data_IF_938127494625
#
_entry.id   IF_938127494625
#
_cell.length_a   1.000
_cell.length_b   1.000
_cell.length_c   1.000
_cell.angle_alpha   90.00
_cell.angle_beta   90.00
_cell.angle_gamma   90.00
#
_symmetry.space_group_name_H-M   'P 1'
#
loop_
_entity.id
_entity.type
_entity.pdbx_description
1 polymer ?
#
# COMPACT_ATOMS: atom_id res chain seq x y z
N UNK A 1 -2.63 -7.86 -7.87
CA UNK A 1 -1.67 -8.47 -8.06
C UNK A 1 -0.88 -8.40 -6.73
N UNK A 2 -0.22 -9.07 -6.34
CA UNK A 2 0.72 -9.43 -5.12
C UNK A 2 1.92 -9.59 -5.69
N UNK A 3 2.97 -8.89 -5.77
CA UNK A 3 4.11 -8.98 -6.19
C UNK A 3 4.78 -10.20 -5.63
N UNK A 4 4.63 -10.45 -4.46
CA UNK A 4 5.47 -11.34 -3.34
C UNK A 4 5.49 -12.94 -3.38
N UNK A 5 6.19 -13.38 -3.09
CA UNK A 5 6.39 -14.87 -3.00
C UNK A 5 6.06 -15.27 -1.74
N UNK A 6 6.42 -14.54 -0.92
CA UNK A 6 6.22 -14.66 1.01
C UNK A 6 5.73 -13.32 1.53
N UNK A 7 4.95 -13.67 2.54
CA UNK A 7 4.53 -11.84 2.97
C UNK A 7 5.91 -11.75 3.86
N UNK A 8 5.86 -10.50 3.96
CA UNK A 8 7.20 -9.65 4.12
C UNK A 8 6.77 -9.22 6.09
N UNK A 9 7.85 -8.73 6.73
CA UNK A 9 8.04 -7.97 8.12
C UNK A 9 7.47 -6.64 7.75
N UNK A 10 6.37 -5.94 8.60
CA UNK A 10 5.63 -4.71 8.73
C UNK A 10 6.67 -3.59 7.90
N UNK A 11 7.74 -3.70 8.88
CA UNK A 11 8.73 -2.23 7.93
C UNK A 11 8.87 -2.81 6.87
N UNK A 12 9.46 -3.45 6.26
CA UNK A 12 9.56 -4.03 4.79
C UNK A 12 8.87 -4.02 3.89
N UNK A 13 7.73 -4.16 4.27
CA UNK A 13 5.97 -4.13 3.21
C UNK A 13 5.98 -2.34 3.33
N UNK A 14 6.05 -1.53 4.36
CA UNK A 14 6.26 -0.50 4.46
C UNK A 14 7.13 0.90 3.72
N UNK A 15 8.37 -0.11 3.90
CA UNK A 15 9.55 0.57 3.05
C UNK A 15 9.27 0.82 1.68
N UNK A 16 8.38 -0.61 1.20
CA UNK A 16 8.71 -1.00 -0.14
C UNK A 16 7.31 0.32 -0.83
N UNK A 17 6.57 0.37 -0.42
CA UNK A 17 5.59 1.16 -0.65
C UNK A 17 5.66 2.52 -0.03
N UNK A 18 6.56 2.99 0.71
CA UNK A 18 6.84 4.52 0.71
C UNK A 18 7.99 4.98 -0.37
N UNK A 19 8.66 3.79 -0.56
CA UNK A 19 9.61 4.08 -1.88
C UNK A 19 9.08 4.20 -3.43
N UNK A 20 7.57 2.92 -3.28
CA UNK A 20 6.59 3.38 -5.02
C UNK A 20 6.16 4.61 -4.82
N UNK A 21 5.77 5.20 -3.98
CA UNK A 21 4.78 6.64 -3.34
C UNK A 21 5.91 7.53 -4.07
N UNK A 22 7.13 7.23 -3.85
CA UNK A 22 8.14 8.20 -3.63
C UNK A 22 8.59 8.59 -5.52
N UNK A 23 8.79 7.18 -5.81
CA UNK A 23 8.80 7.21 -7.61
C UNK A 23 7.40 7.83 -8.07
N UNK A 24 6.50 7.69 -7.74
CA UNK A 24 5.50 8.09 -8.82
C UNK A 24 5.44 9.72 -8.59
N UNK A 25 5.36 10.10 -7.14
CA UNK A 25 5.72 11.90 -7.06
C UNK A 25 6.36 12.36 -7.94
N UNK A 26 7.79 11.66 -7.91
CA UNK A 26 8.85 12.17 -9.19
C UNK A 26 8.61 11.94 -10.59
N UNK A 27 7.59 11.38 -10.85
CA UNK A 27 7.02 10.86 -12.18
C UNK A 27 5.74 11.72 -12.40
N UNK A 28 5.59 12.37 -11.45
CA UNK A 28 4.31 13.50 -12.04
C UNK A 28 3.23 12.55 -11.51
N UNK A 29 3.20 11.74 -10.68
CA UNK A 29 1.26 11.13 -10.26
C UNK A 29 0.96 11.68 -9.25
N UNK A 30 -0.05 12.10 -9.28
CA UNK A 30 -1.22 13.00 -8.16
C UNK A 30 -1.81 11.84 -7.49
N UNK A 31 -1.95 11.82 -5.83
CA UNK A 31 -2.98 11.18 -4.63
C UNK A 31 -4.68 11.43 -5.43
N UNK A 32 -5.11 10.29 -5.48
CA UNK A 32 -6.71 10.39 -5.22
C UNK A 32 -7.19 10.35 -4.51
N UNK A 33 -8.77 10.75 -3.87
CA UNK A 33 -9.03 11.75 -2.68
C UNK A 33 -7.79 11.66 -1.93
N UNK A 34 -7.13 12.20 -1.39
CA UNK A 34 -6.09 12.24 -0.04
C UNK A 34 -6.43 12.47 0.89
N UNK A 35 -8.28 12.70 1.54
CA UNK A 35 -8.56 12.92 2.80
C UNK A 35 -9.46 11.70 2.76
N UNK A 36 -9.61 10.67 1.72
CA UNK A 36 -10.12 9.43 2.11
C UNK A 36 -8.91 8.75 2.07
N UNK A 37 -8.28 8.78 0.83
CA UNK A 37 -6.96 7.44 0.35
C UNK A 37 -5.61 8.37 0.90
N UNK A 38 -5.24 8.52 2.28
CA UNK A 38 -4.01 9.28 2.44
C UNK A 38 -2.64 8.62 1.77
N UNK A 39 -1.73 9.02 1.77
CA UNK A 39 -0.63 8.22 0.87
C UNK A 39 -0.14 7.55 2.17
N UNK A 40 0.73 6.24 2.30
CA UNK A 40 1.27 5.63 3.65
C UNK A 40 2.17 6.49 4.17
N UNK A 41 2.73 6.51 5.64
CA UNK A 41 3.42 7.72 5.84
C UNK A 41 4.25 6.58 6.86
N UNK A 42 5.27 6.97 7.42
CA UNK A 42 6.29 6.22 8.59
C UNK A 42 6.19 6.85 9.53
N UNK A 43 4.71 6.84 10.46
CA UNK A 43 4.23 7.33 11.47
C UNK A 43 3.64 6.29 12.75
N UNK A 44 3.96 6.60 13.93
CA UNK A 44 2.89 5.79 14.54
C UNK A 44 1.65 4.90 14.60
N UNK A 45 1.19 5.94 13.87
CA UNK A 45 -0.26 5.89 13.47
C UNK A 45 -0.32 5.20 12.17
N UNK A 46 0.16 4.93 11.31
CA UNK A 46 0.32 3.88 10.23
C UNK A 46 0.86 2.37 10.91
N UNK A 47 1.85 2.76 11.70
CA UNK A 47 2.17 1.52 11.98
C UNK A 47 1.17 0.39 12.92
N UNK A 48 0.18 1.54 13.60
CA UNK A 48 -0.82 1.17 15.00
C UNK A 48 -1.73 0.58 14.07
N UNK A 49 -2.49 1.05 12.76
CA UNK A 49 -3.08 1.07 11.30
C UNK A 49 -2.76 -0.46 11.41
N UNK A 50 -1.62 -0.97 10.45
CA UNK A 50 -1.34 -2.18 9.94
C UNK A 50 -0.94 -2.92 10.26
N UNK A 51 -0.57 -2.75 11.99
CA UNK A 51 -0.44 -4.15 13.14
C UNK A 51 -2.02 -4.33 13.52
N UNK A 52 -3.26 -3.42 13.15
CA UNK A 52 -4.41 -4.02 13.37
C UNK A 52 -5.59 -4.33 12.13
N UNK A 53 -4.80 -4.57 11.26
CA UNK A 53 -5.21 -4.50 9.67
C UNK A 53 -5.97 -3.68 9.20
N UNK A 54 -6.24 -2.34 9.71
CA UNK A 54 -7.08 -1.17 9.65
C UNK A 54 -6.70 -0.17 8.81
N UNK A 55 -5.29 -0.13 8.11
CA UNK A 55 -4.96 0.70 7.20
C UNK A 55 -5.34 0.96 6.27
N UNK A 56 -5.90 1.49 5.28
CA UNK A 56 -6.65 2.27 4.51
C UNK A 56 -5.24 2.12 2.93
N UNK A 57 -5.92 1.60 2.41
CA UNK A 57 -5.37 1.79 0.59
C UNK A 57 -4.89 3.47 0.50
N UNK A 58 -4.00 3.60 -0.62
CA UNK A 58 -3.73 4.64 -1.43
C UNK A 58 -4.06 4.72 -2.32
N UNK A 59 -4.62 5.98 -3.08
CA UNK A 59 -5.00 6.03 -4.66
C UNK A 59 -4.22 6.58 -5.94
N UNK A 60 -3.46 6.52 -7.00
CA UNK A 60 -2.78 7.54 -7.51
C UNK A 60 -3.24 7.31 -8.98
N UNK A 61 -3.53 8.42 -9.76
CA UNK A 61 -3.63 9.04 -10.89
C UNK A 61 -2.55 8.89 -11.45
N UNK A 62 -1.92 8.43 -12.75
CA UNK A 62 -1.07 7.66 -13.99
C UNK A 62 -1.73 9.32 -15.28
N UNK A 63 -1.54 10.27 -14.15
CA UNK A 63 -2.36 11.60 -15.53
C UNK A 63 -3.65 11.00 -15.31
N UNK A 64 -4.34 11.15 -17.13
CA UNK A 64 -5.72 10.65 -17.25
C UNK A 64 -6.01 9.38 -17.76
N UNK A 65 -5.19 8.32 -17.45
CA UNK A 65 -4.94 6.91 -18.52
C UNK A 65 -5.69 5.97 -16.98
N UNK A 66 -4.66 6.15 -16.51
CA UNK A 66 -4.71 4.63 -15.26
C UNK A 66 -4.80 5.58 -13.84
N UNK A 67 -5.80 4.44 -12.98
CA UNK A 67 -5.59 4.55 -11.46
C UNK A 67 -5.12 3.42 -10.77
N UNK A 68 -4.07 3.83 -9.72
CA UNK A 68 -3.24 2.67 -9.12
C UNK A 68 -3.51 2.93 -7.76
N UNK A 69 -4.51 1.77 -7.47
CA UNK A 69 -4.47 1.47 -5.94
C UNK A 69 -3.23 0.33 -5.82
N UNK A 70 -2.74 0.86 -4.13
CA UNK A 70 -2.16 0.24 -3.29
C UNK A 70 -2.24 0.06 -2.12
N UNK A 71 -1.89 -1.19 -1.20
CA UNK A 71 -2.70 -1.36 0.13
C UNK A 71 -1.69 -2.52 0.52
N UNK A 72 -1.24 -2.66 1.63
CA UNK A 72 -0.60 -3.27 2.92
C UNK A 72 -1.99 -4.30 3.24
N UNK A 73 -1.80 -5.19 3.08
CA UNK A 73 -2.87 -6.31 3.86
C UNK A 73 -2.14 -6.96 5.00
N UNK A 74 -2.71 -7.05 5.72
CA UNK A 74 -2.57 -8.83 6.80
C UNK A 74 -2.51 -9.41 6.24
N UNK A 75 -1.92 -10.82 6.60
CA UNK A 75 -1.74 -12.32 5.84
C UNK A 75 -1.17 -13.37 7.29
N UNK A 76 -2.65 -14.14 7.41
CA UNK A 76 -2.11 -14.82 8.48
C UNK A 76 -1.82 -16.30 7.82
N UNK A 77 -0.56 -16.69 7.84
CA UNK A 77 -0.25 -18.29 7.57
C UNK A 77 -0.75 -19.16 8.68
N UNK A 78 -1.34 -20.33 8.02
CA UNK A 78 -2.15 -21.13 9.38
C UNK A 78 -0.59 -22.21 9.60
N UNK A 79 0.75 -21.95 8.53
CA UNK A 79 1.60 -22.62 8.78
C UNK A 79 2.25 -21.74 10.15
N UNK A 80 2.37 -20.50 10.17
CA UNK A 80 3.24 -19.54 11.32
C UNK A 80 2.22 -18.83 12.27
N UNK A 81 1.00 -19.09 13.13
CA UNK A 81 0.39 -18.59 13.55
C UNK A 81 0.40 -17.18 14.30
N UNK A 82 1.66 -17.52 14.92
CA UNK A 82 2.47 -16.62 15.64
C UNK A 82 2.82 -15.35 15.12
N UNK A 83 2.95 -15.39 13.27
CA UNK A 83 4.23 -14.38 12.43
C UNK A 83 2.98 -13.90 11.83
N UNK A 84 2.88 -12.89 12.08
CA UNK A 84 2.07 -11.89 11.44
C UNK A 84 3.02 -11.37 10.31
N UNK A 85 2.46 -11.65 8.98
CA UNK A 85 3.26 -11.39 7.96
C UNK A 85 2.15 -10.15 7.19
N UNK A 86 2.75 -9.39 6.04
CA UNK A 86 2.56 -8.68 5.28
C UNK A 86 2.45 -8.59 3.86
N UNK A 87 1.42 -8.63 3.37
CA UNK A 87 1.78 -8.75 1.98
C UNK A 87 1.00 -7.56 0.98
N UNK A 88 1.90 -6.54 0.18
CA UNK A 88 1.28 -5.33 -0.67
C UNK A 88 1.10 -5.93 -2.15
N UNK A 89 -0.12 -5.22 -1.76
CA UNK A 89 -1.26 -5.50 -3.48
C UNK A 89 -1.53 -4.46 -4.01
N UNK A 90 -1.02 -4.20 -5.30
CA UNK A 90 -1.21 -3.50 -6.36
C UNK A 90 -2.34 -3.65 -6.72
N UNK A 91 -3.04 -2.81 -7.59
CA UNK A 91 -4.13 -3.29 -8.15
C UNK A 91 -4.20 -1.44 -9.50
N UNK A 92 -4.59 -2.16 -10.74
CA UNK A 92 -4.63 -0.84 -11.69
C UNK A 92 -5.83 -0.67 -12.81
N UNK A 93 -6.66 0.18 -12.67
CA UNK A 93 -7.32 0.28 -13.62
C UNK A 93 -7.57 1.61 -14.48
N UNK A 94 -8.30 1.78 -15.08
CA UNK A 94 -8.92 3.21 -15.67
C UNK A 94 -9.00 4.14 -15.14
N UNK A 95 -8.37 5.56 -15.40
CA UNK A 95 -8.76 6.47 -14.84
C UNK A 95 -9.96 6.69 -14.99
N UNK A 96 -10.92 7.20 -13.58
CA UNK A 96 -12.28 7.26 -13.48
C UNK A 96 -12.51 9.11 -13.41
N UNK A 97 -13.24 9.56 -14.32
CA UNK A 97 -13.69 10.91 -14.97
C UNK A 97 -14.33 11.44 -13.41
#
# INVERSE_FOLDING_TARGET
MSPQVEPLPLQEALDIVLDLQNQWRRSGWELDEPEEFPAYDDTPVWHEALKNCSAQSTHWNAGKLYQLMVAIDCYEDNRYPDNKGYLVTISMGKYRE
#
